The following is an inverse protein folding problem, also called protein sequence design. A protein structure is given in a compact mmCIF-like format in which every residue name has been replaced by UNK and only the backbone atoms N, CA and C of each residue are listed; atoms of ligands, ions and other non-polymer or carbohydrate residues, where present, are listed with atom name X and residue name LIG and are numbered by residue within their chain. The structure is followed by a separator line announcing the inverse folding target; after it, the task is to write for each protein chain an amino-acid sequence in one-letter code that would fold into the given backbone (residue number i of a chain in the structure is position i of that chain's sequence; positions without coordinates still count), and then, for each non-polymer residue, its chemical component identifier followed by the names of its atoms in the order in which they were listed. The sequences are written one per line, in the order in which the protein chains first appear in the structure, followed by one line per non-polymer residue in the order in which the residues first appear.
data_IF_844972782070
#
_entry.id   IF_844972782070
#
_cell.length_a   1.000
_cell.length_b   1.000
_cell.length_c   1.000
_cell.angle_alpha   90.00
_cell.angle_beta   90.00
_cell.angle_gamma   90.00
#
_symmetry.space_group_name_H-M   'P 1'
#
loop_
_entity.id
_entity.type
_entity.pdbx_description
1 polymer ?
#
# COMPACT_ATOMS: atom_id res chain seq x y z
N UNK A 1 -6.20 7.79 -11.12
CA UNK A 1 -5.58 7.46 -9.17
C UNK A 1 -5.30 8.73 -8.42
N UNK A 2 -6.01 8.13 -7.12
CA UNK A 2 -5.56 9.31 -6.53
C UNK A 2 -4.33 8.75 -5.72
N UNK A 3 -3.72 9.83 -4.69
CA UNK A 3 -2.29 10.10 -3.80
C UNK A 3 -3.47 9.93 -3.03
N UNK A 4 -2.96 8.68 -1.82
CA UNK A 4 -3.41 8.96 -0.49
C UNK A 4 -2.76 9.07 0.64
N UNK A 5 -1.32 8.73 -0.03
CA UNK A 5 -0.29 8.88 1.03
C UNK A 5 0.88 8.62 0.66
N UNK A 6 2.03 9.45 1.26
CA UNK A 6 3.36 9.74 1.13
C UNK A 6 4.24 8.70 2.05
N UNK A 7 5.03 7.84 1.70
CA UNK A 7 6.17 7.10 2.49
C UNK A 7 7.62 6.89 2.04
N UNK A 8 8.39 6.56 3.20
CA UNK A 8 9.48 7.13 3.19
C UNK A 8 10.43 5.27 3.11
N UNK A 9 11.39 4.89 2.69
CA UNK A 9 11.69 3.90 3.26
C UNK A 9 13.15 3.81 4.00
N UNK A 10 13.46 3.60 5.40
CA UNK A 10 14.40 3.78 6.10
C UNK A 10 15.11 2.46 6.44
N UNK A 11 15.80 2.85 6.73
CA UNK A 11 17.35 2.15 7.04
C UNK A 11 17.32 0.98 7.37
N UNK A 12 15.66 0.53 8.16
CA UNK A 12 15.89 -1.05 8.75
C UNK A 12 15.16 -2.10 8.04
N UNK A 13 14.51 -1.30 6.40
CA UNK A 13 14.06 -1.43 5.81
C UNK A 13 12.39 -1.78 5.75
N UNK A 14 12.44 -1.11 6.58
CA UNK A 14 10.44 -0.54 7.16
C UNK A 14 10.07 0.66 6.21
N UNK A 15 9.06 0.67 5.53
CA UNK A 15 8.83 1.51 5.18
C UNK A 15 7.32 2.35 6.02
N UNK A 16 7.71 4.00 6.29
CA UNK A 16 6.32 4.52 7.31
C UNK A 16 6.16 5.90 6.50
N UNK A 17 5.24 6.27 6.92
CA UNK A 17 4.30 7.50 6.10
C UNK A 17 2.85 7.97 6.25
N UNK A 18 2.03 8.41 6.00
CA UNK A 18 0.67 8.88 6.43
C UNK A 18 -0.16 8.92 5.38
N UNK A 19 -1.06 8.29 5.92
CA UNK A 19 -2.59 7.68 4.80
C UNK A 19 -3.55 8.78 5.14
N UNK A 20 -4.00 9.65 4.00
CA UNK A 20 -4.33 10.58 3.88
C UNK A 20 -5.95 10.78 2.84
N UNK A 21 -6.65 10.11 3.40
CA UNK A 21 -7.96 9.87 2.68
C UNK A 21 -9.17 11.28 3.59
N UNK A 22 -10.51 11.33 2.82
CA UNK A 22 -11.76 12.62 3.66
C UNK A 22 -11.41 11.92 4.84
N UNK A 23 -11.83 10.76 5.14
CA UNK A 23 -11.78 10.39 6.75
C UNK A 23 -10.77 9.35 7.30
N UNK A 24 -9.76 9.26 6.44
CA UNK A 24 -8.67 8.71 6.90
C UNK A 24 -7.69 9.50 7.50
N UNK A 25 -6.76 9.66 8.47
CA UNK A 25 -5.61 10.51 8.31
C UNK A 25 -4.86 9.91 9.65
N UNK A 26 -3.54 9.03 9.54
CA UNK A 26 -3.22 8.04 10.19
C UNK A 26 -1.32 8.33 9.82
N UNK A 27 -0.89 8.23 10.65
CA UNK A 27 0.74 7.67 9.82
C UNK A 27 0.37 6.18 9.76
N UNK A 28 1.12 5.39 8.84
CA UNK A 28 1.46 3.76 9.15
C UNK A 28 2.46 3.47 8.77
N UNK A 29 3.19 2.18 8.70
CA UNK A 29 3.90 1.51 8.76
C UNK A 29 3.70 0.13 8.14
N UNK A 30 4.96 0.22 7.01
CA UNK A 30 4.99 -1.35 6.20
C UNK A 30 5.96 -2.03 6.90
N UNK A 31 6.28 -3.34 7.55
CA UNK A 31 7.04 -3.89 8.40
C UNK A 31 7.08 -5.05 7.34
N UNK A 32 8.43 -5.07 6.99
CA UNK A 32 8.94 -6.70 6.39
C UNK A 32 8.91 -8.00 7.22
N UNK A 33 8.03 -8.70 6.14
CA UNK A 33 8.03 -10.09 7.19
C UNK A 33 8.51 -10.64 6.74
N UNK A 34 9.67 -11.27 7.70
CA UNK A 34 10.80 -12.61 7.91
C UNK A 34 10.68 -13.44 7.18
N UNK A 35 10.10 -14.01 7.88
CA UNK A 35 9.58 -15.74 7.13
C UNK A 35 8.20 -15.72 6.18
N UNK A 36 8.14 -16.32 4.92
CA UNK A 36 7.02 -16.12 4.55
C UNK A 36 6.57 -17.88 4.32
N UNK A 37 5.33 -17.93 4.75
CA UNK A 37 5.14 -19.06 5.16
C UNK A 37 4.23 -20.12 3.84
N UNK A 38 4.50 -19.06 2.60
CA UNK A 38 3.70 -19.31 1.12
C UNK A 38 5.04 -18.38 0.44
N UNK A 39 4.82 -18.68 -1.22
CA UNK A 39 4.79 -17.41 -1.87
C UNK A 39 3.61 -16.36 -2.43
N UNK A 40 2.47 -17.10 -1.85
CA UNK A 40 1.64 -16.10 -1.77
C UNK A 40 1.15 -15.15 -0.84
N UNK A 41 1.87 -15.54 0.90
CA UNK A 41 2.37 -14.56 1.71
C UNK A 41 2.46 -13.20 1.46
N UNK A 42 2.39 -12.12 2.51
CA UNK A 42 2.45 -10.95 1.99
C UNK A 42 3.83 -10.84 2.68
N UNK A 43 4.70 -9.62 1.62
CA UNK A 43 6.03 -9.50 2.23
C UNK A 43 6.32 -8.19 3.49
N UNK A 44 5.15 -7.45 3.69
CA UNK A 44 5.11 -6.70 4.84
C UNK A 44 3.55 -6.72 4.83
N UNK A 45 3.53 -6.04 6.23
CA UNK A 45 2.20 -5.88 7.14
C UNK A 45 2.31 -4.97 7.90
N UNK A 46 1.11 -4.04 7.14
CA UNK A 46 1.02 -2.39 7.75
C UNK A 46 0.54 -2.35 8.87
N UNK A 47 0.94 -1.33 9.95
CA UNK A 47 0.36 -0.97 10.79
C UNK A 47 0.14 0.32 10.95
N UNK A 48 -0.59 0.74 12.00
CA UNK A 48 -1.57 2.17 12.16
C UNK A 48 -0.51 2.05 13.64
N UNK A 49 -0.37 3.49 14.41
CA UNK A 49 0.20 3.60 15.61
C UNK A 49 -0.74 2.44 16.61
N UNK A 50 -0.01 2.59 17.97
CA UNK A 50 -0.47 1.39 18.74
C UNK A 50 -0.53 -0.16 18.27
N UNK A 51 0.32 -0.72 16.90
CA UNK A 51 0.31 -1.76 16.30
C UNK A 51 -1.02 -2.11 16.03
N UNK A 52 -2.18 -1.41 15.66
CA UNK A 52 -3.42 -1.67 14.88
C UNK A 52 -2.75 -2.09 13.77
N UNK A 53 -2.65 -3.54 13.22
CA UNK A 53 -2.93 -3.99 11.90
C UNK A 53 -3.95 -3.57 11.10
N UNK A 54 -3.15 -3.11 10.05
CA UNK A 54 -4.23 -2.34 8.75
C UNK A 54 -4.02 -2.94 7.43
N UNK A 55 -3.50 -4.07 7.34
CA UNK A 55 -3.36 -5.07 6.27
C UNK A 55 -2.07 -5.21 5.85
N UNK A 56 -1.66 -5.75 4.10
CA UNK A 56 -0.43 -6.05 4.02
C UNK A 56 -0.28 -5.82 2.78
N UNK A 57 1.07 -6.03 2.34
CA UNK A 57 1.19 -5.98 1.11
C UNK A 57 2.34 -6.43 0.00
N UNK A 58 1.93 -6.80 -0.90
CA UNK A 58 2.78 -8.01 -1.93
C UNK A 58 3.55 -7.06 -2.90
N UNK A 59 5.02 -7.28 -3.29
CA UNK A 59 5.50 -7.14 -3.97
C UNK A 59 5.57 -8.05 -5.09
N UNK A 60 5.33 -7.00 -6.55
CA UNK A 60 4.80 -7.21 -7.85
C UNK A 60 6.00 -6.48 -9.06
N UNK A 61 6.00 -6.87 -10.17
CA UNK A 61 7.09 -5.87 -11.10
C UNK A 61 5.80 -5.96 -12.16
N UNK A 62 5.70 -4.83 -12.54
CA UNK A 62 5.02 -4.13 -13.63
C UNK A 62 5.39 -4.81 -15.22
N UNK A 63 4.34 -5.33 -15.59
CA UNK A 63 4.35 -5.89 -16.95
C UNK A 63 4.78 -4.88 -17.85
N UNK A 64 4.67 -3.57 -17.94
CA UNK A 64 4.85 -2.70 -18.63
C UNK A 64 6.58 -2.09 -18.37
N UNK A 65 6.85 -1.04 -17.60
CA UNK A 65 8.52 -0.81 -17.07
C UNK A 65 9.16 -1.76 -16.44
N UNK A 66 8.61 -2.84 -15.96
CA UNK A 66 9.68 -4.13 -15.04
C UNK A 66 9.63 -3.84 -14.48
N UNK A 67 9.22 -2.14 -13.46
CA UNK A 67 9.99 -1.50 -11.85
C UNK A 67 9.19 -2.19 -10.86
N UNK A 68 9.52 -2.44 -9.74
CA UNK A 68 8.53 -2.67 -8.46
C UNK A 68 7.98 -2.10 -7.78
N UNK A 69 6.83 -2.68 -7.83
CA UNK A 69 5.68 -1.73 -7.00
C UNK A 69 5.49 -2.94 -6.16
N UNK A 70 4.38 -2.38 -4.93
CA UNK A 70 3.80 -3.12 -3.74
C UNK A 70 1.97 -2.99 -3.74
N UNK A 71 1.42 -4.03 -3.96
CA UNK A 71 0.01 -3.89 -4.39
C UNK A 71 -0.20 -4.30 -2.74
N UNK A 72 -1.00 -3.33 -2.46
CA UNK A 72 -1.68 -3.40 -0.91
C UNK A 72 -2.89 -3.84 -0.86
N UNK A 73 -3.21 -3.82 0.48
CA UNK A 73 -4.18 -4.41 0.73
C UNK A 73 -4.86 -3.96 2.35
N UNK A 74 -5.52 -2.87 2.55
CA UNK A 74 -6.03 -2.25 3.86
C UNK A 74 -7.27 -2.80 4.08
N UNK A 75 -7.36 -2.99 5.42
CA UNK A 75 -8.96 -3.17 5.70
C UNK A 75 -8.71 -3.41 7.31
N UNK A 76 -9.94 -2.55 7.80
CA UNK A 76 -10.49 -2.14 9.09
C UNK A 76 -11.17 -2.37 9.58
N UNK A 77 -11.84 -3.03 10.60
CA UNK A 77 -13.86 -2.73 10.76
C UNK A 77 -14.39 -1.06 10.89
N UNK A 78 -13.52 -0.17 10.97
CA UNK A 78 -14.07 1.41 10.83
C UNK A 78 -14.02 1.46 9.15
N UNK A 79 -13.71 0.39 8.52
CA UNK A 79 -13.68 0.78 6.81
C UNK A 79 -15.05 0.20 6.37
N UNK A 80 -15.79 0.97 5.11
CA UNK A 80 -16.67 -0.02 4.50
C UNK A 80 -16.35 -0.77 3.80
N UNK A 81 -15.52 -1.01 3.34
CA UNK A 81 -15.25 -2.24 2.50
C UNK A 81 -13.58 -2.03 2.38
N UNK A 82 -12.73 -3.52 2.18
CA UNK A 82 -11.34 -2.99 1.91
C UNK A 82 -11.22 -2.22 0.53
N UNK A 83 -9.35 -2.09 1.19
CA UNK A 83 -9.10 -0.40 0.25
C UNK A 83 -7.79 -1.14 -0.71
N UNK A 84 -7.71 -1.21 -1.83
CA UNK A 84 -6.68 -1.46 -2.53
C UNK A 84 -5.91 -0.45 -2.94
N UNK A 85 -4.72 -0.57 -3.32
CA UNK A 85 -4.06 0.89 -3.26
C UNK A 85 -3.08 0.04 -4.10
N UNK A 86 -2.07 0.68 -4.37
CA UNK A 86 -0.07 0.60 -4.61
C UNK A 86 0.31 1.69 -4.32
N UNK A 87 1.69 0.64 -3.64
CA UNK A 87 2.78 1.50 -3.33
C UNK A 87 3.73 1.59 -4.08
N UNK A 88 4.13 3.17 -5.08
CA UNK A 88 4.51 3.38 -6.38
C UNK A 88 5.78 3.97 -5.99
N UNK A 89 7.59 3.74 -6.17
CA UNK A 89 8.46 4.39 -5.69
C UNK A 89 8.54 5.76 -7.18
N UNK A 90 8.60 6.58 -6.27
CA UNK A 90 8.72 7.90 -7.15
C UNK A 90 9.83 7.73 -8.34
N UNK A 91 9.95 8.55 -8.83
CA UNK A 91 10.89 8.66 -10.17
C UNK A 91 12.37 9.35 -9.51
N UNK A 92 12.02 10.43 -9.04
CA UNK A 92 12.97 11.09 -8.28
C UNK A 92 13.77 10.95 -7.11
N UNK A 93 12.80 9.56 -6.32
CA UNK A 93 14.02 8.96 -5.10
C UNK A 93 13.23 7.40 -4.79
N UNK A 94 14.25 6.51 -5.10
CA UNK A 94 13.35 4.86 -5.15
C UNK A 94 12.82 4.76 -4.07
N UNK A 95 13.76 5.81 -3.21
CA UNK A 95 13.08 5.48 -1.21
C UNK A 95 11.76 6.18 -0.82
N UNK A 96 11.63 7.07 -1.96
CA UNK A 96 9.91 7.68 -1.98
C UNK A 96 8.95 6.88 -1.97
N UNK A 97 7.50 6.95 -1.84
CA UNK A 97 6.73 6.36 -2.37
C UNK A 97 5.11 6.87 -1.97
N UNK A 98 4.82 6.58 -3.15
CA UNK A 98 3.46 7.29 -3.38
C UNK A 98 2.79 6.09 -2.83
N UNK A 99 1.28 6.34 -2.00
CA UNK A 99 0.31 4.92 -2.27
C UNK A 99 -1.34 5.56 -3.20
N UNK A 100 -1.30 4.99 -4.48
CA UNK A 100 -2.13 5.43 -4.79
C UNK A 100 -3.16 4.84 -5.11
N UNK A 101 -4.69 5.18 -5.00
CA UNK A 101 -5.79 4.76 -4.98
C UNK A 101 -6.29 4.75 -6.37
N UNK A 102 -7.17 3.99 -7.02
CA UNK A 102 -7.95 4.02 -8.09
C UNK A 102 -9.21 3.26 -7.80
N UNK A 103 -10.45 4.20 -8.27
CA UNK A 103 -11.54 3.62 -7.55
C UNK A 103 -11.59 2.53 -8.37
N UNK A 104 -12.45 1.27 -7.82
CA UNK A 104 -12.85 -0.37 -8.32
C UNK A 104 -13.13 -0.32 -9.72
N UNK A 105 -12.87 -0.73 -10.54
CA UNK A 105 -13.76 -0.86 -11.92
C UNK A 105 -14.62 -1.98 -11.86
N UNK A 106 -15.74 -1.32 -11.77
CA UNK A 106 -16.89 -2.65 -12.27
C UNK A 106 -17.18 -2.82 -13.77
N UNK A 107 -18.24 -3.72 -14.40
CA UNK A 107 -18.62 -3.68 -15.80
C UNK A 107 -19.26 -2.30 -15.97
N UNK A 108 -19.81 -1.98 -15.37
CA UNK A 108 -20.71 -0.81 -15.13
C UNK A 108 -20.16 0.18 -15.29
N UNK A 109 -18.76 0.35 -14.73
CA UNK A 109 -17.91 1.60 -15.00
C UNK A 109 -17.70 2.36 -16.93
N UNK A 110 -17.65 0.66 -16.96
CA UNK A 110 -17.23 0.92 -18.63
C UNK A 110 -18.70 1.45 -19.57
N UNK A 111 -19.78 1.18 -19.19
CA UNK A 111 -20.98 1.84 -19.79
C UNK A 111 -21.51 3.53 -19.68
N UNK A 112 -20.48 3.88 -18.59
CA UNK A 112 -21.01 5.19 -19.05
C UNK A 112 -20.09 6.36 -19.67
#
# INVERSE_FOLDING_TARGET
MANIGSFRRNDDGTISGQIRTLRVNTPARFTPVEEKTSEQAPDFRVFAPQRVELGAAWRRTSAETGKVYYSVSLDDPSFPAPVYAALIPTEADPNRFNLAWSRPKTQDDDGY
#
